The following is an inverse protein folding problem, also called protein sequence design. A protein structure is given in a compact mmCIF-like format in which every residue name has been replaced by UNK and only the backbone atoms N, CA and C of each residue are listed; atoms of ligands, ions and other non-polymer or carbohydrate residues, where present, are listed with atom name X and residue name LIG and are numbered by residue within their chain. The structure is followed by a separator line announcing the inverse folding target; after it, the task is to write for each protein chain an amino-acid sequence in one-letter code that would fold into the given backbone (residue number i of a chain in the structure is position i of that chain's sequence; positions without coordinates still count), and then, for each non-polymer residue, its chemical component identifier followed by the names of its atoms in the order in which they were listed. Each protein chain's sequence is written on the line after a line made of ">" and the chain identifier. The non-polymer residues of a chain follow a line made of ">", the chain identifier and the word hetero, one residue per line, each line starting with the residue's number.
data_IF_103539166382
#
_entry.id   IF_103539166382
#
_cell.length_a   1.000
_cell.length_b   1.000
_cell.length_c   1.000
_cell.angle_alpha   90.00
_cell.angle_beta   90.00
_cell.angle_gamma   90.00
#
_symmetry.space_group_name_H-M   'P 1'
#
loop_
_entity.id
_entity.type
_entity.pdbx_description
1 polymer ?
#
# COMPACT_ATOMS: atom_id res chain seq x y z
N UNK A 1 0.78 -12.13 -16.72
CA UNK A 1 0.95 -13.07 -15.44
C UNK A 1 1.78 -13.93 -14.79
N UNK A 2 2.85 -13.97 -15.74
CA UNK A 2 3.90 -14.81 -14.82
C UNK A 2 5.17 -13.98 -14.66
N UNK A 3 5.58 -12.72 -14.68
CA UNK A 3 6.89 -12.55 -14.47
C UNK A 3 6.86 -12.19 -12.57
N UNK A 4 5.88 -11.80 -11.52
CA UNK A 4 5.74 -11.35 -10.67
C UNK A 4 6.08 -13.43 -9.63
N UNK A 5 5.63 -13.99 -10.51
CA UNK A 5 5.98 -15.50 -10.05
C UNK A 5 7.69 -15.82 -10.14
N UNK A 6 8.24 -14.92 -10.78
CA UNK A 6 10.13 -15.16 -10.86
C UNK A 6 10.58 -14.62 -9.71
N UNK A 7 10.26 -13.63 -9.23
CA UNK A 7 10.43 -13.26 -7.82
C UNK A 7 9.73 -13.54 -6.78
N UNK A 8 9.07 -14.00 -6.08
CA UNK A 8 7.89 -14.55 -5.09
C UNK A 8 8.05 -16.17 -5.42
N UNK A 9 9.02 -16.79 -4.71
CA UNK A 9 8.89 -18.09 -5.20
C UNK A 9 8.01 -18.79 -4.20
N UNK A 10 7.83 -18.18 -3.01
CA UNK A 10 6.77 -18.89 -2.49
C UNK A 10 5.38 -18.49 -2.76
N UNK A 11 4.71 -17.91 -3.83
CA UNK A 11 3.79 -17.17 -3.66
C UNK A 11 2.48 -17.23 -3.15
N UNK A 12 3.27 -16.28 -2.14
CA UNK A 12 2.89 -15.21 -0.73
C UNK A 12 2.43 -13.72 -0.86
N UNK A 13 2.76 -13.42 -2.32
CA UNK A 13 2.65 -12.07 -3.00
C UNK A 13 4.05 -11.52 -2.27
N UNK A 14 5.04 -11.25 -1.49
CA UNK A 14 5.36 -10.86 -1.11
C UNK A 14 7.08 -11.41 -1.55
N UNK A 15 8.23 -10.83 -1.59
CA UNK A 15 9.29 -10.82 -2.06
C UNK A 15 10.47 -10.52 -0.84
N UNK A 16 10.77 -11.42 0.00
CA UNK A 16 11.94 -11.74 0.95
C UNK A 16 12.81 -11.42 0.51
N UNK A 17 14.01 -11.13 1.26
CA UNK A 17 15.70 -10.86 1.00
C UNK A 17 16.06 -12.35 0.33
N UNK A 18 15.96 -13.84 0.85
CA UNK A 18 15.84 -15.00 -0.32
C UNK A 18 15.64 -15.22 -1.32
N UNK A 19 14.75 -14.67 -1.65
CA UNK A 19 13.37 -14.94 -2.66
C UNK A 19 14.21 -14.13 -3.93
N UNK A 20 14.32 -12.63 -3.62
CA UNK A 20 15.45 -11.87 -3.97
C UNK A 20 16.64 -12.16 -4.39
N UNK A 21 17.87 -12.55 -3.25
CA UNK A 21 19.00 -13.02 -3.65
C UNK A 21 18.48 -15.16 -4.58
N UNK A 22 18.20 -15.47 -4.37
CA UNK A 22 18.06 -16.51 -5.12
C UNK A 22 17.74 -16.51 -6.71
N UNK A 23 16.41 -15.24 -6.96
CA UNK A 23 16.26 -14.06 -8.12
C UNK A 23 17.72 -14.09 -8.72
N UNK A 24 18.45 -13.15 -7.74
CA UNK A 24 19.61 -12.36 -8.37
C UNK A 24 21.19 -13.37 -8.42
N UNK A 25 20.91 -14.69 -7.97
CA UNK A 25 22.02 -15.69 -8.63
C UNK A 25 21.66 -16.46 -9.33
N UNK A 26 20.27 -16.79 -9.92
CA UNK A 26 19.79 -17.32 -11.60
C UNK A 26 20.26 -16.04 -12.47
N UNK A 27 19.66 -14.81 -12.37
CA UNK A 27 20.40 -14.09 -13.28
C UNK A 27 21.77 -13.83 -13.69
N UNK A 28 22.40 -14.18 -12.59
CA UNK A 28 24.01 -14.48 -12.57
C UNK A 28 24.28 -15.51 -13.35
N UNK A 29 23.92 -16.56 -13.35
CA UNK A 29 23.60 -17.97 -13.75
C UNK A 29 23.38 -18.10 -15.14
N UNK A 30 22.35 -17.65 -15.52
CA UNK A 30 21.44 -17.48 -16.93
C UNK A 30 22.06 -16.66 -18.09
N UNK A 31 23.03 -15.43 -17.66
CA UNK A 31 23.31 -14.60 -18.42
C UNK A 31 24.94 -14.29 -18.25
N UNK A 32 25.27 -15.63 -19.35
CA UNK A 32 26.91 -15.23 -19.85
C UNK A 32 27.04 -13.88 -19.75
N UNK A 33 26.91 -12.93 -19.58
CA UNK A 33 28.68 -11.73 -20.62
C UNK A 33 27.69 -10.29 -19.37
N UNK A 34 28.41 -9.15 -19.24
CA UNK A 34 28.53 -8.05 -18.79
C UNK A 34 27.71 -7.52 -17.99
N UNK A 35 28.34 -6.91 -16.90
CA UNK A 35 27.43 -6.48 -15.37
C UNK A 35 26.34 -5.73 -16.08
N UNK A 36 26.44 -5.00 -17.54
CA UNK A 36 25.23 -3.64 -17.53
C UNK A 36 23.71 -4.56 -18.52
N UNK A 37 24.16 -5.55 -18.91
CA UNK A 37 23.25 -6.52 -19.07
C UNK A 37 22.06 -6.85 -17.56
N UNK A 38 23.04 -7.30 -16.97
CA UNK A 38 22.27 -7.91 -15.23
C UNK A 38 21.43 -6.47 -14.76
N UNK A 39 22.56 -5.68 -14.85
CA UNK A 39 21.86 -4.49 -14.08
C UNK A 39 20.36 -4.08 -14.93
N UNK A 40 20.19 -3.97 -16.23
CA UNK A 40 19.32 -3.56 -17.01
C UNK A 40 18.44 -5.13 -16.95
N UNK A 41 18.15 -6.06 -16.64
CA UNK A 41 17.28 -6.99 -16.31
C UNK A 41 17.05 -7.02 -14.77
N UNK A 42 17.80 -6.48 -14.43
CA UNK A 42 17.00 -6.15 -13.11
C UNK A 42 16.29 -4.99 -13.02
N UNK A 43 16.86 -3.88 -13.72
CA UNK A 43 16.10 -2.72 -13.37
C UNK A 43 14.72 -3.21 -14.07
N UNK A 44 14.13 -3.83 -15.45
CA UNK A 44 13.16 -4.32 -15.60
C UNK A 44 11.83 -4.95 -15.06
N UNK A 45 12.81 -6.20 -14.35
CA UNK A 45 11.80 -6.46 -13.29
C UNK A 45 11.55 -6.09 -12.17
N UNK A 46 12.61 -4.98 -11.66
CA UNK A 46 12.04 -4.01 -10.60
C UNK A 46 10.93 -3.42 -10.72
N UNK A 47 11.42 -2.69 -11.73
CA UNK A 47 10.12 -1.69 -12.61
C UNK A 47 8.59 -2.44 -12.73
N UNK A 48 8.47 -3.86 -13.28
CA UNK A 48 7.50 -4.42 -13.52
C UNK A 48 6.72 -4.74 -11.97
N UNK A 49 7.96 -5.19 -10.94
CA UNK A 49 7.52 -5.65 -9.59
C UNK A 49 6.68 -4.57 -9.26
N UNK A 50 7.52 -3.25 -9.13
CA UNK A 50 6.69 -1.90 -8.67
C UNK A 50 5.73 -1.48 -9.33
N UNK A 51 5.46 -1.65 -10.82
CA UNK A 51 3.71 -1.15 -11.27
C UNK A 51 3.05 -2.32 -11.25
N UNK A 52 3.14 -3.58 -10.40
CA UNK A 52 2.54 -4.72 -9.51
C UNK A 52 1.97 -4.18 -8.73
N UNK A 53 2.88 -4.25 -8.11
CA UNK A 53 2.61 -3.39 -6.38
C UNK A 53 1.61 -2.51 -6.51
N UNK A 54 1.77 -1.91 -6.91
CA UNK A 54 1.21 -0.40 -7.49
C UNK A 54 -0.44 -0.68 -7.79
N UNK A 55 -0.54 -1.56 -8.26
CA UNK A 55 -1.93 -1.67 -9.00
C UNK A 55 -2.38 -2.60 -7.74
N UNK A 56 -2.12 -3.44 -7.28
CA UNK A 56 -2.72 -4.49 -6.45
C UNK A 56 -3.04 -3.26 -5.60
N UNK A 57 -2.07 -2.41 -4.49
CA UNK A 57 -2.64 -1.34 -3.50
C UNK A 57 -3.77 -0.84 -4.33
N UNK A 58 -3.54 0.17 -5.03
CA UNK A 58 -4.81 0.97 -5.71
C UNK A 58 -6.20 -0.11 -5.74
N UNK A 59 -6.22 -1.27 -6.16
CA UNK A 59 -7.03 -1.89 -6.12
C UNK A 59 -7.80 -2.32 -4.41
N UNK A 60 -7.05 -2.38 -3.57
CA UNK A 60 -7.02 -2.92 -1.84
C UNK A 60 -7.83 -1.70 -1.56
N UNK A 61 -6.87 -0.15 -1.91
CA UNK A 61 -8.03 0.99 -1.30
C UNK A 61 -8.76 1.29 -1.73
N UNK A 62 -9.14 1.09 -3.18
CA UNK A 62 -10.35 1.14 -3.71
C UNK A 62 -11.33 -0.16 -3.04
N UNK A 63 -11.30 -1.05 -2.64
CA UNK A 63 -12.06 -1.73 -2.55
C UNK A 63 -12.19 -1.18 -0.73
N UNK A 64 -11.54 -0.40 0.12
CA UNK A 64 -11.28 -0.05 1.40
C UNK A 64 -12.16 1.21 0.96
N UNK A 65 -11.90 2.20 0.40
CA UNK A 65 -12.69 3.06 -0.03
C UNK A 65 -14.61 2.69 0.18
N UNK A 66 -14.73 2.04 -0.61
CA UNK A 66 -16.06 1.43 -1.00
C UNK A 66 -16.58 0.49 0.79
N UNK A 67 -16.00 0.22 1.50
CA UNK A 67 -16.16 -0.13 2.86
C UNK A 67 -16.79 1.19 3.72
N UNK A 68 -16.07 1.97 3.58
CA UNK A 68 -16.12 2.95 4.36
C UNK A 68 -17.25 4.27 3.81
N UNK A 69 -17.53 4.35 2.74
CA UNK A 69 -18.30 4.59 1.71
C UNK A 69 -20.20 3.54 2.58
N UNK A 70 -20.24 3.89 3.27
CA UNK A 70 -21.52 2.81 4.39
C UNK A 70 -22.67 3.16 3.65
N UNK A 71 -23.28 4.41 3.15
CA UNK A 71 -24.20 4.86 2.60
C UNK A 71 -24.46 4.90 0.87
N UNK A 72 -22.91 4.53 0.13
CA UNK A 72 -22.58 4.26 -1.00
C UNK A 72 -22.94 5.42 -1.77
N UNK A 73 -22.40 6.26 -1.37
CA UNK A 73 -22.89 7.75 -2.51
C UNK A 73 -21.49 7.85 -2.99
N UNK A 74 -20.71 7.11 -3.39
CA UNK A 74 -19.60 7.09 -4.24
C UNK A 74 -18.10 7.96 -3.36
N UNK A 75 -18.84 8.61 -2.57
CA UNK A 75 -17.98 9.59 -1.69
C UNK A 75 -17.44 9.67 0.09
N UNK A 76 -16.87 9.71 0.44
CA UNK A 76 -16.67 9.64 2.00
C UNK A 76 -16.82 11.16 2.38
N UNK A 77 -17.57 11.42 3.16
CA UNK A 77 -18.36 12.51 4.11
C UNK A 77 -17.42 12.31 5.38
N UNK A 78 -17.44 13.45 6.17
CA UNK A 78 -16.09 13.96 7.60
C UNK A 78 -16.60 12.89 8.28
N UNK A 79 -17.47 12.49 8.35
CA UNK A 79 -18.07 11.16 9.60
C UNK A 79 -17.41 9.79 9.05
N UNK A 80 -17.68 9.15 7.98
CA UNK A 80 -16.96 8.24 7.33
C UNK A 80 -15.69 8.54 7.59
N UNK A 81 -15.02 9.41 7.38
CA UNK A 81 -13.38 9.57 7.68
C UNK A 81 -12.94 9.70 9.15
N UNK A 82 -13.57 10.10 9.75
CA UNK A 82 -13.10 10.88 11.18
C UNK A 82 -13.32 9.09 11.50
N UNK A 83 -14.03 7.97 11.43
CA UNK A 83 -14.08 6.55 11.86
C UNK A 83 -12.63 6.47 11.52
N UNK A 84 -12.50 6.31 10.04
CA UNK A 84 -10.72 5.85 9.42
C UNK A 84 -9.72 6.26 10.22
N UNK A 85 -9.85 8.21 10.49
CA UNK A 85 -8.49 8.40 10.97
C UNK A 85 -8.36 8.47 12.42
N UNK A 86 -9.43 7.73 13.20
CA UNK A 86 -9.50 7.36 14.45
C UNK A 86 -8.49 6.21 14.72
N UNK A 87 -8.86 5.35 13.87
CA UNK A 87 -8.65 3.83 13.87
C UNK A 87 -7.05 3.77 13.31
N UNK A 88 -6.84 4.61 12.24
CA UNK A 88 -5.59 4.81 11.64
C UNK A 88 -4.43 5.55 12.63
N UNK A 89 -4.99 6.53 13.37
CA UNK A 89 -4.03 7.08 14.66
C UNK A 89 -4.21 6.05 15.70
N UNK A 90 -4.93 5.33 16.09
CA UNK A 90 -4.47 4.08 16.96
C UNK A 90 -3.62 3.42 16.49
N UNK A 91 -3.96 2.52 15.21
CA UNK A 91 -2.95 2.19 14.88
C UNK A 91 -1.27 2.29 15.02
N UNK A 92 -1.30 3.59 14.53
CA UNK A 92 -0.21 4.20 14.19
C UNK A 92 0.61 4.69 15.73
N UNK A 93 -0.37 5.08 16.62
CA UNK A 93 0.03 5.01 18.50
C UNK A 93 1.12 4.00 19.36
N UNK A 94 0.34 2.70 18.52
CA UNK A 94 1.04 1.49 18.78
C UNK A 94 2.19 0.87 18.23
N UNK A 95 2.06 1.48 16.49
CA UNK A 95 3.48 0.66 15.70
C UNK A 95 4.19 2.10 15.65
N UNK A 96 4.20 2.95 15.63
CA UNK A 96 4.93 3.82 14.84
C UNK A 96 5.97 4.77 16.15
N UNK A 97 7.15 5.12 15.19
CA UNK A 97 8.09 5.71 16.68
C UNK A 97 8.00 7.12 16.65
N UNK A 98 8.97 7.83 17.06
CA UNK A 98 8.60 9.38 17.00
C UNK A 98 8.31 9.71 16.40
N UNK A 99 9.84 9.47 15.13
CA UNK A 99 10.39 10.11 13.69
C UNK A 99 9.08 9.91 12.96
N UNK A 100 8.28 9.15 13.19
CA UNK A 100 7.22 8.70 12.30
C UNK A 100 5.47 9.42 12.82
N UNK A 101 5.56 9.47 13.88
CA UNK A 101 4.45 10.61 14.10
C UNK A 101 4.59 11.76 13.97
N UNK A 102 5.52 12.23 13.21
CA UNK A 102 5.37 13.29 12.20
C UNK A 102 4.78 13.30 10.88
N UNK A 103 4.58 11.73 10.32
CA UNK A 103 3.11 11.52 9.10
C UNK A 103 2.05 11.55 9.51
N UNK A 104 1.69 12.08 11.08
CA UNK A 104 0.21 12.26 11.40
C UNK A 104 -0.62 13.17 11.28
N UNK A 105 0.32 14.08 10.79
CA UNK A 105 0.07 15.61 10.03
C UNK A 105 -0.53 15.06 8.56
N UNK A 106 -0.23 14.39 7.78
CA UNK A 106 -1.24 13.44 7.02
C UNK A 106 -2.38 13.00 7.04
N UNK A 107 -2.70 12.47 8.28
CA UNK A 107 -4.06 11.95 8.42
C UNK A 107 -5.03 12.72 9.45
N UNK A 108 -5.32 14.01 8.57
CA UNK A 108 -6.27 14.74 8.59
C UNK A 108 -7.44 15.05 7.39
N UNK A 109 -8.83 15.13 7.87
CA UNK A 109 -9.63 15.15 7.13
C UNK A 109 -9.60 16.85 5.65
N UNK A 110 -8.42 17.74 6.43
CA UNK A 110 -8.17 18.66 4.91
C UNK A 110 -7.19 18.06 4.30
N UNK A 111 -6.48 17.06 5.03
CA UNK A 111 -5.29 16.18 3.96
C UNK A 111 -6.28 15.82 2.90
N UNK A 112 -6.89 14.96 3.36
CA UNK A 112 -7.98 14.10 2.18
C UNK A 112 -8.72 14.31 1.42
N UNK A 113 -10.06 15.78 1.59
CA UNK A 113 -10.55 16.81 0.94
C UNK A 113 -9.72 17.73 0.06
N UNK A 114 -9.24 17.82 -0.75
CA UNK A 114 -7.86 18.90 -1.62
C UNK A 114 -8.62 19.53 -2.17
N UNK A 115 -9.72 19.20 -3.05
CA UNK A 115 -10.49 19.93 -3.75
C UNK A 115 -11.37 20.91 -2.73
N UNK A 116 -11.50 20.17 -1.69
CA UNK A 116 -12.50 21.39 -0.82
C UNK A 116 -13.96 21.45 -0.93
N UNK A 117 -14.14 20.62 -1.45
CA UNK A 117 -15.73 19.96 -1.71
C UNK A 117 -16.73 19.46 -0.50
N UNK A 118 -15.73 19.48 0.67
CA UNK A 118 -16.90 18.60 1.59
C UNK A 118 -16.77 17.10 1.47
N UNK A 119 -16.16 16.64 0.36
CA UNK A 119 -16.37 15.48 0.39
C UNK A 119 -15.10 14.76 0.06
N UNK A 120 -14.56 13.25 0.06
CA UNK A 120 -13.37 12.97 -0.07
C UNK A 120 -13.53 11.74 -1.39
N UNK A 121 -13.33 12.27 -2.49
CA UNK A 121 -13.28 11.21 -3.87
C UNK A 121 -12.72 10.41 -3.55
N UNK A 122 -12.42 9.31 -4.37
CA UNK A 122 -12.11 8.39 -4.34
C UNK A 122 -10.11 8.63 -4.76
N UNK A 123 -9.84 8.99 -5.58
CA UNK A 123 -9.04 9.38 -6.18
C UNK A 123 -7.89 10.30 -5.17
N UNK A 124 -8.90 11.01 -4.82
CA UNK A 124 -8.28 12.01 -3.46
C UNK A 124 -7.42 11.01 -2.10
N UNK A 125 -8.58 10.44 -1.99
CA UNK A 125 -8.42 9.16 -1.00
C UNK A 125 -6.75 8.42 -1.18
N UNK A 126 -6.90 7.85 -2.32
CA UNK A 126 -5.92 6.78 -2.70
C UNK A 126 -4.36 7.61 -3.22
N UNK A 127 -4.54 8.63 -3.34
CA UNK A 127 -3.20 9.61 -3.39
C UNK A 127 -2.60 9.67 -2.29
N UNK A 128 -3.82 10.36 -1.37
CA UNK A 128 -3.11 10.74 0.51
C UNK A 128 -2.57 9.31 1.28
N UNK A 129 -3.33 8.02 0.70
CA UNK A 129 -3.27 7.16 1.73
C UNK A 129 -1.97 6.86 1.30
N UNK A 130 -1.50 6.83 0.10
CA UNK A 130 -0.41 6.54 -0.98
C UNK A 130 0.99 7.31 -0.21
N UNK A 131 0.72 8.68 -0.10
CA UNK A 131 1.81 9.43 0.33
C UNK A 131 2.16 9.40 1.53
N UNK A 132 1.11 9.04 2.50
CA UNK A 132 0.71 8.41 4.00
C UNK A 132 1.76 7.36 4.06
N UNK A 133 1.59 5.88 3.52
CA UNK A 133 2.26 4.79 3.66
C UNK A 133 3.93 5.09 3.03
N UNK A 134 3.96 5.70 2.25
CA UNK A 134 5.47 5.90 1.94
C UNK A 134 6.38 6.58 3.17
N UNK A 135 5.72 7.68 3.99
CA UNK A 135 5.98 8.28 4.93
C UNK A 135 6.49 7.81 5.91
N UNK A 136 5.55 6.73 6.72
CA UNK A 136 5.70 6.00 7.60
C UNK A 136 6.28 4.72 7.69
N UNK A 137 7.15 4.45 6.73
CA UNK A 137 7.61 3.29 6.43
C UNK A 137 6.31 1.90 6.62
N UNK A 138 5.08 2.18 6.97
CA UNK A 138 3.91 1.45 7.43
C UNK A 138 4.15 0.21 6.47
N UNK A 139 4.00 -1.16 6.99
CA UNK A 139 4.17 -2.54 6.40
C UNK A 139 2.69 -2.53 6.06
N UNK A 140 2.32 -2.24 4.79
CA UNK A 140 1.24 -2.34 4.17
C UNK A 140 -0.23 -3.23 4.33
N UNK A 141 0.61 -4.33 4.70
CA UNK A 141 -0.16 -5.71 4.91
C UNK A 141 -0.68 -5.38 6.83
N UNK A 142 -0.25 -4.56 7.04
CA UNK A 142 -0.65 -4.23 8.73
C UNK A 142 -2.08 -3.37 8.87
N UNK A 143 -1.78 -2.69 8.02
CA UNK A 143 -3.27 -1.47 7.91
C UNK A 143 -4.32 -2.53 6.97
N UNK A 144 -4.06 -3.17 6.25
CA UNK A 144 -4.94 -3.96 5.09
C UNK A 144 -5.77 -5.30 6.59
N UNK A 145 -4.65 -5.80 6.93
CA UNK A 145 -5.33 -7.03 8.25
C UNK A 145 -6.02 -6.37 9.48
N UNK A 146 -5.57 -5.11 9.72
CA UNK A 146 -6.68 -4.42 11.08
C UNK A 146 -7.76 -4.17 10.74
N UNK A 147 -7.92 -3.30 8.94
CA UNK A 147 -9.05 -2.78 8.79
C UNK A 147 -9.44 -4.41 8.41
N UNK A 148 -9.26 -5.53 7.73
CA UNK A 148 -10.23 -6.38 7.61
C UNK A 148 -11.14 -7.24 9.07
N UNK A 149 -10.10 -7.17 10.15
CA UNK A 149 -10.58 -7.48 11.27
C UNK A 149 -11.50 -6.25 12.05
N UNK A 150 -11.47 -4.92 11.33
CA UNK A 150 -12.51 -4.53 11.86
C UNK A 150 -14.03 -4.86 10.72
N UNK A 151 -13.73 -5.10 9.81
CA UNK A 151 -15.06 -5.51 9.28
C UNK A 151 -15.66 -6.89 9.69
N UNK A 152 -15.44 -7.72 10.19
CA UNK A 152 -15.14 -9.17 10.65
C UNK A 152 -15.99 -8.64 12.11
N UNK A 153 -15.83 -7.58 12.84
CA UNK A 153 -15.94 -7.22 14.29
C UNK A 153 -17.25 -6.33 13.92
N UNK A 154 -17.47 -5.40 13.33
CA UNK A 154 -19.30 -4.62 12.69
C UNK A 154 -19.91 -5.61 11.78
N UNK A 155 -19.69 -6.86 11.62
CA UNK A 155 -20.41 -7.51 10.71
C UNK A 155 -21.34 -9.14 11.52
N UNK A 156 -20.69 -9.17 13.25
CA UNK A 156 -21.25 -9.77 13.70
C UNK A 156 -22.03 -9.10 14.98
#
# INVERSE_FOLDING_TARGET
>A
FEDVKTFDKSGDNVVDLQEFEQTMMELVQVIPRNGDEIVNELANRASFVSAQMRREMVMELRQFFRVLDEDASGYLDEQEMEKLLSMTKEVAKKELQSADAQAMHLLTWESFDTSKNGKVEVGEFVDHLVVFAKSVKLPKREILTRLKDYQEKQGG
#
